data_IF_626889746948
#
_entry.id   IF_626889746948
#
_cell.length_a   1.000
_cell.length_b   1.000
_cell.length_c   1.000
_cell.angle_alpha   90.00
_cell.angle_beta   90.00
_cell.angle_gamma   90.00
#
_symmetry.space_group_name_H-M   'P 1'
#
loop_
_entity.id
_entity.type
_entity.pdbx_description
1 polymer ?
#
# COMPACT_ATOMS: atom_id res chain seq x y z
N UNK A 1 25.64 -27.44 10.33
CA UNK A 1 24.87 -27.13 9.42
C UNK A 1 23.75 -26.40 9.78
N UNK A 2 23.21 -25.58 9.75
CA UNK A 2 21.54 -24.67 10.18
C UNK A 2 20.73 -26.45 9.53
N UNK A 3 19.99 -26.42 10.73
CA UNK A 3 18.93 -27.62 10.90
C UNK A 3 17.62 -26.95 9.78
N UNK A 4 17.39 -26.12 9.30
CA UNK A 4 16.70 -25.71 8.42
C UNK A 4 17.20 -26.25 6.64
N UNK A 5 18.36 -26.68 6.81
CA UNK A 5 18.82 -27.36 4.97
C UNK A 5 19.17 -28.86 5.17
N UNK A 6 17.98 -29.61 5.34
CA UNK A 6 18.71 -30.64 5.94
C UNK A 6 18.77 -31.82 4.33
N UNK A 7 19.86 -32.19 3.79
CA UNK A 7 19.90 -32.65 2.77
C UNK A 7 20.94 -32.15 1.82
N UNK A 8 21.39 -30.58 2.36
CA UNK A 8 22.09 -29.58 1.29
C UNK A 8 23.48 -29.78 1.94
N UNK A 9 24.76 -30.36 1.20
CA UNK A 9 26.05 -30.53 1.41
C UNK A 9 26.88 -29.10 0.61
N UNK A 10 26.40 -28.04 1.53
CA UNK A 10 27.30 -26.89 0.70
C UNK A 10 28.82 -27.14 1.81
N UNK A 11 30.30 -27.02 0.74
CA UNK A 11 31.14 -26.48 1.30
C UNK A 11 31.51 -25.30 0.58
N UNK A 12 31.62 -23.60 1.63
CA UNK A 12 31.98 -23.34 1.05
C UNK A 12 33.24 -23.08 0.52
N UNK A 13 33.91 -23.82 0.45
CA UNK A 13 36.36 -23.53 -0.21
C UNK A 13 35.84 -24.51 -1.36
N UNK A 14 34.83 -25.34 -1.68
CA UNK A 14 33.98 -25.20 -3.47
C UNK A 14 33.67 -24.41 -4.34
N UNK A 15 33.46 -23.07 -3.59
CA UNK A 15 32.58 -21.86 -4.30
C UNK A 15 33.44 -21.05 -5.10
N UNK A 16 32.92 -20.83 -6.33
CA UNK A 16 34.16 -20.27 -7.31
C UNK A 16 34.77 -18.70 -6.60
N UNK A 17 34.40 -18.02 -5.82
CA UNK A 17 34.84 -17.05 -5.22
C UNK A 17 35.75 -17.30 -3.87
N UNK A 18 35.71 -18.49 -3.55
CA UNK A 18 36.60 -18.48 -2.02
C UNK A 18 37.75 -17.90 -2.41
N UNK A 19 38.84 -18.41 -2.91
CA UNK A 19 39.97 -17.54 -2.86
C UNK A 19 40.00 -15.97 -3.00
N UNK A 20 38.72 -15.40 -3.65
CA UNK A 20 38.39 -14.19 -3.49
C UNK A 20 38.20 -13.29 -2.05
N UNK A 21 37.35 -14.32 -1.19
CA UNK A 21 36.50 -14.34 -0.10
C UNK A 21 37.42 -14.31 1.20
N UNK A 22 38.32 -15.12 0.50
CA UNK A 22 39.96 -15.49 1.46
C UNK A 22 40.46 -14.27 1.73
N UNK A 23 41.00 -13.41 0.35
CA UNK A 23 41.66 -12.68 0.38
C UNK A 23 40.79 -11.41 1.04
N UNK A 24 39.80 -11.03 0.80
CA UNK A 24 38.83 -9.80 1.08
C UNK A 24 39.21 -9.95 2.63
N UNK A 25 38.91 -11.43 3.27
CA UNK A 25 38.92 -11.38 4.55
C UNK A 25 40.61 -11.27 4.94
N UNK A 26 40.99 -11.62 4.66
CA UNK A 26 42.86 -11.13 5.24
C UNK A 26 42.81 -9.74 5.09
N UNK A 27 42.09 -9.05 4.13
CA UNK A 27 42.57 -7.53 4.19
C UNK A 27 41.80 -6.70 5.23
N UNK A 28 40.97 -7.32 5.37
CA UNK A 28 39.96 -7.09 6.89
C UNK A 28 40.61 -7.18 7.87
N UNK A 29 41.46 -8.74 8.17
CA UNK A 29 41.58 -8.69 9.41
C UNK A 29 43.27 -8.59 9.50
N UNK A 30 44.11 -8.01 8.60
CA UNK A 30 45.36 -7.73 8.60
C UNK A 30 45.76 -6.09 8.74
N UNK A 31 44.68 -5.21 8.52
CA UNK A 31 44.92 -4.08 8.89
C UNK A 31 45.65 -3.93 10.29
N UNK A 32 46.71 -3.65 10.41
CA UNK A 32 47.50 -3.14 11.82
C UNK A 32 46.59 -1.71 12.22
N UNK A 33 46.50 -1.19 11.97
CA UNK A 33 46.12 0.80 11.84
C UNK A 33 44.41 0.45 12.35
N UNK A 34 44.26 -0.23 11.87
CA UNK A 34 42.40 -0.56 12.15
C UNK A 34 41.77 0.27 10.97
N UNK A 35 42.44 0.39 9.76
CA UNK A 35 42.22 0.76 8.61
C UNK A 35 41.91 -0.70 7.84
N UNK A 36 41.07 -0.81 7.09
CA UNK A 36 40.92 -1.67 5.96
C UNK A 36 42.25 -1.49 5.40
N UNK A 37 43.10 -2.04 5.02
CA UNK A 37 44.18 -1.71 4.38
C UNK A 37 43.56 -1.48 2.53
N UNK A 38 42.68 -0.97 2.53
CA UNK A 38 42.57 -0.08 1.08
C UNK A 38 42.02 1.20 1.01
N UNK A 39 43.12 1.67 0.29
CA UNK A 39 43.72 3.35 -0.62
C UNK A 39 42.20 3.67 -1.39
N UNK A 40 41.04 4.22 -1.20
CA UNK A 40 40.49 4.32 -2.02
C UNK A 40 41.23 4.90 -3.32
N UNK A 41 40.98 4.75 -4.49
CA UNK A 41 41.30 4.51 -5.59
C UNK A 41 40.78 6.24 -5.71
N UNK A 42 41.51 7.20 -6.38
CA UNK A 42 41.34 8.86 -6.22
C UNK A 42 39.89 8.40 -7.86
N UNK A 43 39.07 8.88 -7.26
CA UNK A 43 38.04 8.85 -8.46
C UNK A 43 37.47 10.31 -8.50
N UNK A 44 38.08 11.06 -9.11
CA UNK A 44 37.80 12.90 -8.81
C UNK A 44 36.30 12.67 -9.45
N UNK A 45 34.99 12.75 -8.58
CA UNK A 45 34.99 14.29 -7.92
C UNK A 45 34.11 14.12 -6.66
N UNK A 46 34.34 12.31 -6.14
CA UNK A 46 33.73 12.27 -5.28
C UNK A 46 34.20 12.65 -3.90
N UNK A 47 33.99 14.07 -3.15
CA UNK A 47 34.90 14.59 -2.33
C UNK A 47 35.58 13.35 -1.03
N UNK A 48 36.51 13.69 -0.61
CA UNK A 48 37.06 12.48 0.04
C UNK A 48 36.45 12.19 1.41
N UNK A 49 35.65 10.60 1.09
CA UNK A 49 35.02 10.45 1.89
C UNK A 49 35.84 9.74 2.84
N UNK A 50 35.70 9.64 4.56
CA UNK A 50 36.88 9.24 5.38
C UNK A 50 37.05 7.63 5.28
N UNK A 51 38.42 7.63 5.21
CA UNK A 51 38.82 6.12 5.40
C UNK A 51 37.66 5.12 6.64
N UNK A 52 36.94 3.89 6.21
CA UNK A 52 36.42 3.32 6.99
C UNK A 52 37.67 3.23 7.94
N UNK A 53 37.76 3.01 9.41
CA UNK A 53 38.02 2.66 10.17
C UNK A 53 37.24 2.29 11.78
N UNK A 54 37.74 1.01 11.62
CA UNK A 54 36.86 0.64 13.19
C UNK A 54 38.00 0.85 13.98
N UNK A 55 37.05 1.45 14.98
CA UNK A 55 37.90 1.65 16.82
C UNK A 55 38.82 0.84 17.19
N UNK A 56 39.54 0.59 18.04
CA UNK A 56 40.59 -0.45 18.82
C UNK A 56 39.43 -0.73 19.67
N UNK A 57 38.16 -0.87 20.11
CA UNK A 57 37.53 -1.71 20.62
C UNK A 57 36.59 -2.59 19.71
N UNK A 58 36.23 -1.64 18.31
CA UNK A 58 35.69 -2.69 17.21
C UNK A 58 36.38 -3.55 17.07
N UNK A 59 37.88 -3.18 16.90
CA UNK A 59 39.08 -4.25 16.21
C UNK A 59 39.07 -5.49 16.98
N UNK A 60 39.08 -4.93 18.40
CA UNK A 60 39.44 -5.75 19.68
C UNK A 60 37.82 -7.31 19.76
N UNK A 61 37.14 -6.52 19.09
CA UNK A 61 35.32 -7.36 19.41
C UNK A 61 35.95 -8.32 17.98
N UNK A 62 36.22 -7.71 16.99
CA UNK A 62 36.25 -8.50 15.53
C UNK A 62 37.50 -9.42 15.87
N UNK A 63 38.56 -9.22 16.32
CA UNK A 63 39.56 -10.29 16.66
C UNK A 63 39.16 -11.37 17.64
N UNK A 64 38.07 -11.12 18.41
CA UNK A 64 37.56 -11.70 18.68
C UNK A 64 36.79 -12.99 18.55
N UNK A 65 35.70 -12.67 17.93
CA UNK A 65 34.45 -13.00 17.97
C UNK A 65 34.26 -13.14 15.96
N UNK A 66 35.08 -12.87 15.15
CA UNK A 66 35.28 -12.84 13.67
C UNK A 66 34.44 -12.08 12.85
N UNK A 67 33.68 -11.28 13.76
CA UNK A 67 32.84 -10.09 13.36
C UNK A 67 32.30 -8.98 14.18
N UNK A 68 31.97 -8.10 14.16
CA UNK A 68 31.77 -6.54 14.96
C UNK A 68 30.32 -6.08 14.27
N UNK A 69 29.53 -5.50 14.55
CA UNK A 69 28.43 -4.78 14.79
C UNK A 69 28.77 -3.44 15.38
N UNK A 70 28.89 -2.29 14.14
CA UNK A 70 29.00 -1.22 14.35
C UNK A 70 27.83 -0.16 14.47
N UNK A 71 27.68 0.34 15.61
CA UNK A 71 26.33 1.25 15.40
C UNK A 71 26.81 2.64 14.81
N UNK A 72 27.62 3.34 15.27
CA UNK A 72 28.96 4.47 14.60
C UNK A 72 28.72 4.13 13.10
N UNK A 73 28.69 3.46 12.63
CA UNK A 73 28.63 3.56 10.78
C UNK A 73 27.56 2.80 10.15
N UNK A 74 26.50 3.14 11.55
CA UNK A 74 25.24 2.49 10.63
C UNK A 74 24.83 3.93 9.91
N UNK A 75 24.19 3.64 8.31
CA UNK A 75 23.50 4.89 7.36
C UNK A 75 21.74 4.33 7.78
N UNK A 76 21.15 5.35 6.39
CA UNK A 76 19.73 5.27 7.16
C UNK A 76 19.28 3.88 6.21
N UNK A 77 19.67 3.27 5.73
CA UNK A 77 18.72 2.05 4.46
C UNK A 77 20.08 1.30 4.24
N UNK A 78 19.52 -0.02 3.41
CA UNK A 78 20.52 -0.84 2.77
C UNK A 78 21.56 -0.61 1.98
N UNK A 79 20.54 0.94 1.07
CA UNK A 79 20.63 1.50 -0.38
C UNK A 79 21.73 2.09 -0.04
N UNK A 80 21.91 2.74 0.87
CA UNK A 80 22.91 3.79 1.22
C UNK A 80 24.05 3.37 1.76
N UNK A 81 24.10 1.62 2.71
CA UNK A 81 24.92 1.84 3.14
C UNK A 81 25.91 0.45 1.86
N UNK A 82 24.79 0.11 1.27
CA UNK A 82 25.86 -0.59 -0.28
C UNK A 82 26.63 0.41 -0.84
N UNK A 83 26.10 1.63 -1.33
CA UNK A 83 26.53 2.72 -1.44
C UNK A 83 27.79 3.25 -0.94
N UNK A 84 27.64 3.40 0.01
CA UNK A 84 29.13 4.12 0.89
C UNK A 84 30.42 2.71 0.84
N UNK A 85 29.69 1.38 0.77
CA UNK A 85 30.67 0.42 0.25
C UNK A 85 31.61 0.33 -0.72
N UNK A 86 30.18 0.49 -2.08
CA UNK A 86 30.81 0.93 -3.22
C UNK A 86 31.54 1.20 -3.80
N UNK A 87 31.52 3.05 -2.85
CA UNK A 87 31.97 4.12 -3.28
C UNK A 87 33.84 3.90 -2.48
N UNK A 88 33.45 3.36 -1.19
CA UNK A 88 35.18 3.18 -0.71
C UNK A 88 35.54 1.32 -1.16
N UNK A 89 35.03 0.71 -2.46
CA UNK A 89 35.61 -0.18 -3.10
C UNK A 89 36.02 -1.08 -1.98
N UNK A 90 35.00 -1.61 -0.83
CA UNK A 90 34.94 -2.45 0.37
C UNK A 90 34.31 -3.94 -0.24
N UNK A 91 34.79 -4.68 0.24
CA UNK A 91 34.34 -6.01 0.28
C UNK A 91 32.85 -5.90 0.53
N UNK A 92 31.80 -6.44 -0.92
CA UNK A 92 30.09 -6.44 -0.70
C UNK A 92 29.85 -7.98 -0.16
N UNK A 93 29.08 -7.50 1.04
CA UNK A 93 28.35 -9.15 1.55
C UNK A 93 27.11 -8.85 1.07
N UNK A 94 26.60 -9.49 0.04
CA UNK A 94 24.91 -9.81 0.03
C UNK A 94 24.39 -10.45 0.59
N UNK A 95 23.36 -10.22 1.07
CA UNK A 95 22.48 -11.20 2.43
C UNK A 95 21.01 -11.25 1.47
N UNK A 96 20.82 -12.52 2.31
CA UNK A 96 19.24 -12.71 1.14
C UNK A 96 18.05 -11.65 1.82
N UNK A 97 18.39 -10.89 3.02
CA UNK A 97 17.29 -9.80 3.52
C UNK A 97 17.67 -8.68 2.33
N UNK A 98 19.12 -8.54 2.15
CA UNK A 98 19.30 -7.05 1.67
C UNK A 98 18.07 -7.00 -0.10
N UNK A 99 18.38 -8.33 -0.52
CA UNK A 99 18.04 -8.78 -2.09
C UNK A 99 16.29 -8.37 -1.75
N UNK A 100 15.98 -9.73 -0.91
CA UNK A 100 14.28 -8.99 -0.56
C UNK A 100 14.05 -7.82 -0.06
N UNK A 101 14.76 -7.35 0.68
CA UNK A 101 14.68 -5.45 1.06
C UNK A 101 15.02 -5.01 -0.54
N UNK A 102 15.81 -4.73 -1.16
CA UNK A 102 15.57 -4.48 -2.53
C UNK A 102 14.45 -4.51 -3.56
N UNK A 103 14.01 -6.01 -3.41
CA UNK A 103 13.02 -6.56 -4.36
C UNK A 103 11.49 -5.78 -3.82
N UNK A 104 11.69 -5.59 -2.24
CA UNK A 104 10.34 -4.85 -1.60
C UNK A 104 10.38 -3.56 -2.09
N UNK A 105 11.60 -2.84 -2.19
CA UNK A 105 11.18 -1.16 -2.35
C UNK A 105 10.84 -1.02 -3.56
N UNK A 106 11.42 -1.54 -4.48
CA UNK A 106 11.48 -1.87 -6.29
C UNK A 106 9.92 -2.19 -6.84
N UNK A 107 9.44 -3.13 -6.20
CA UNK A 107 7.84 -3.35 -6.35
C UNK A 107 7.06 -2.38 -5.50
N UNK A 108 7.37 -1.85 -4.63
CA UNK A 108 6.62 -0.70 -3.35
C UNK A 108 6.57 0.70 -4.64
N UNK A 109 8.07 1.20 -5.23
CA UNK A 109 8.00 1.89 -5.84
C UNK A 109 7.25 1.77 -7.44
N UNK A 110 6.97 0.86 -7.87
CA UNK A 110 6.63 0.81 -8.91
C UNK A 110 5.04 0.43 -8.66
N UNK A 111 4.20 0.20 -7.85
CA UNK A 111 3.08 0.06 -7.14
C UNK A 111 2.71 2.09 -6.73
N UNK A 112 3.82 2.46 -6.39
CA UNK A 112 3.19 3.89 -5.98
C UNK A 112 3.15 4.81 -7.01
N UNK A 113 4.15 4.13 -8.26
CA UNK A 113 4.04 5.37 -9.10
C UNK A 113 2.64 4.81 -10.22
N UNK A 114 2.34 3.64 -10.46
CA UNK A 114 1.25 3.35 -11.30
C UNK A 114 -0.26 3.70 -10.03
N UNK A 115 0.17 3.76 -8.40
CA UNK A 115 -1.82 4.19 -8.42
C UNK A 115 -1.36 5.59 -7.99
N UNK A 116 -0.55 6.18 -7.92
CA UNK A 116 -0.32 8.06 -8.03
C UNK A 116 -0.90 8.37 -9.38
N UNK A 117 -0.11 7.95 -10.74
CA UNK A 117 0.05 8.18 -11.88
C UNK A 117 -1.15 8.04 -12.52
N UNK A 118 -2.04 6.20 -12.57
CA UNK A 118 -2.86 6.18 -13.17
C UNK A 118 -3.73 5.72 -12.35
N UNK A 119 -4.21 5.10 -11.53
CA UNK A 119 -5.40 4.18 -10.49
C UNK A 119 -6.25 5.29 -9.89
N UNK A 120 -5.23 6.52 -9.45
CA UNK A 120 -5.91 7.15 -8.31
C UNK A 120 -6.89 8.11 -9.75
N UNK A 121 -6.03 8.90 -10.42
CA UNK A 121 -7.00 9.35 -11.55
C UNK A 121 -8.24 9.16 -11.99
N UNK A 122 -8.01 7.44 -12.33
CA UNK A 122 -8.99 6.66 -13.21
C UNK A 122 -10.04 6.84 -11.68
N UNK A 123 -9.77 6.08 -10.91
CA UNK A 123 -10.86 6.01 -9.87
C UNK A 123 -11.72 7.15 -9.78
N UNK A 124 -11.30 8.10 -9.60
CA UNK A 124 -11.62 9.89 -9.55
C UNK A 124 -12.83 9.86 -10.50
N UNK A 125 -11.84 9.81 -12.08
CA UNK A 125 -12.91 9.80 -12.92
C UNK A 125 -13.99 8.87 -13.53
N UNK A 126 -13.99 7.71 -12.64
CA UNK A 126 -15.16 6.55 -12.89
C UNK A 126 -15.73 6.99 -11.56
N UNK A 127 -15.52 7.08 -10.24
CA UNK A 127 -16.61 7.56 -9.46
C UNK A 127 -17.29 9.10 -9.72
N UNK A 128 -17.09 9.86 -10.88
CA UNK A 128 -17.53 11.26 -10.92
C UNK A 128 -18.27 10.78 -11.73
N UNK A 129 -18.09 9.68 -13.14
CA UNK A 129 -19.17 9.94 -14.11
C UNK A 129 -20.01 8.76 -13.62
N UNK A 130 -19.97 8.13 -12.51
CA UNK A 130 -21.26 7.07 -11.73
C UNK A 130 -21.85 8.11 -10.99
N UNK A 131 -21.45 8.94 -10.46
CA UNK A 131 -22.36 9.82 -9.51
C UNK A 131 -23.01 11.09 -10.43
N UNK A 132 -22.40 11.19 -11.71
CA UNK A 132 -23.40 11.96 -12.86
C UNK A 132 -24.47 11.78 -12.72
N UNK A 133 -24.80 10.11 -12.91
CA UNK A 133 -25.87 9.40 -13.39
C UNK A 133 -27.10 9.40 -12.27
N UNK A 134 -26.66 10.02 -11.10
CA UNK A 134 -27.42 9.79 -10.00
C UNK A 134 -28.88 10.60 -10.07
N UNK A 135 -28.21 12.06 -10.89
CA UNK A 135 -29.38 12.74 -10.83
C UNK A 135 -30.58 12.41 -11.98
N UNK A 136 -30.29 11.46 -13.14
CA UNK A 136 -31.20 10.78 -13.65
C UNK A 136 -31.82 9.54 -13.71
N UNK A 137 -30.63 8.89 -12.64
CA UNK A 137 -31.48 8.04 -11.97
C UNK A 137 -32.36 7.79 -11.30
N UNK A 138 -32.34 9.04 -10.13
CA UNK A 138 -33.09 9.05 -9.20
C UNK A 138 -34.83 9.35 -8.86
N UNK A 139 -34.72 9.71 -10.75
CA UNK A 139 -36.33 9.68 -11.43
C UNK A 139 -36.62 8.37 -11.32
N UNK A 140 -36.17 7.36 -12.68
CA UNK A 140 -36.35 6.27 -12.35
C UNK A 140 -36.52 5.46 -10.91
N UNK A 141 -35.72 5.93 -10.25
CA UNK A 141 -36.20 4.93 -8.88
C UNK A 141 -36.64 5.81 -7.62
N UNK A 142 -37.08 7.15 -7.51
CA UNK A 142 -38.22 7.11 -7.25
C UNK A 142 -39.11 6.68 -6.24
N UNK A 143 -40.02 5.67 -6.65
CA UNK A 143 -40.98 5.01 -6.28
C UNK A 143 -40.54 3.55 -6.81
N UNK A 144 -40.89 2.45 -6.11
CA UNK A 144 -40.81 1.14 -6.64
C UNK A 144 -39.87 0.07 -5.76
N UNK A 145 -39.63 -0.97 -5.63
CA UNK A 145 -39.22 -1.46 -4.51
C UNK A 145 -37.42 -1.69 -4.49
N UNK A 146 -37.18 -0.26 -5.48
CA UNK A 146 -35.52 -0.53 -5.45
C UNK A 146 -35.46 1.22 -4.81
N UNK A 147 -36.32 1.81 -4.49
CA UNK A 147 -36.33 3.39 -3.99
C UNK A 147 -34.61 3.51 -3.03
N UNK A 148 -34.84 2.54 -1.77
CA UNK A 148 -34.55 2.51 -0.70
C UNK A 148 -33.06 2.00 -0.85
N UNK A 149 -32.74 1.29 -1.71
CA UNK A 149 -31.37 0.78 -2.72
C UNK A 149 -30.67 1.60 -3.28
N UNK A 150 -31.33 2.59 -4.01
CA UNK A 150 -30.55 3.86 -4.92
C UNK A 150 -30.21 4.38 -3.79
N UNK A 151 -30.90 5.07 -2.57
CA UNK A 151 -30.49 5.86 -1.87
C UNK A 151 -28.87 5.42 -1.21
N UNK A 152 -29.22 3.72 -0.61
CA UNK A 152 -28.33 3.55 -0.63
C UNK A 152 -26.66 3.19 -1.31
N UNK A 153 -26.92 3.05 -2.44
CA UNK A 153 -25.75 3.36 -3.52
C UNK A 153 -25.50 4.38 -4.08
N UNK A 154 -26.07 5.87 -3.72
CA UNK A 154 -26.09 6.88 -3.98
C UNK A 154 -25.11 7.80 -2.32
N UNK A 155 -25.54 6.89 -1.49
CA UNK A 155 -24.25 7.54 -0.47
C UNK A 155 -23.18 6.35 -0.54
N UNK A 156 -23.26 5.49 -0.89
CA UNK A 156 -21.94 4.37 -1.26
C UNK A 156 -21.14 5.28 -2.01
N UNK A 157 -22.05 5.86 -3.53
CA UNK A 157 -20.23 6.92 -4.62
C UNK A 157 -19.95 8.18 -3.89
N UNK A 158 -21.46 8.41 -3.10
CA UNK A 158 -20.80 9.84 -2.72
C UNK A 158 -19.75 9.77 -1.29
N UNK A 159 -19.73 8.95 -0.66
CA UNK A 159 -18.34 8.62 0.13
C UNK A 159 -17.15 8.08 -0.33
N UNK A 160 -17.35 6.73 -1.51
CA UNK A 160 -16.07 7.11 -2.23
C UNK A 160 -15.44 8.66 -2.92
N UNK A 161 -16.24 9.10 -3.48
CA UNK A 161 -16.26 10.43 -4.29
C UNK A 161 -15.35 10.73 -3.39
N UNK A 162 -16.08 11.98 -2.02
CA UNK A 162 -15.49 12.29 -0.76
C UNK A 162 -14.16 11.84 -0.92
N UNK A 163 -13.98 10.94 -0.46
CA UNK A 163 -12.62 10.56 -0.47
C UNK A 163 -11.88 10.36 -1.19
N UNK A 164 -11.59 10.13 -2.34
CA UNK A 164 -11.41 10.42 -3.74
C UNK A 164 -10.87 11.54 -4.23
N UNK A 165 -11.44 12.79 -3.50
CA UNK A 165 -11.20 13.91 -4.24
C UNK A 165 -10.48 14.76 -2.78
N UNK A 166 -10.99 14.52 -1.85
CA UNK A 166 -10.35 14.97 -0.52
C UNK A 166 -11.13 16.22 -0.43
N UNK A 167 -12.29 17.10 -1.29
CA UNK A 167 -12.87 18.21 -0.62
C UNK A 167 -14.64 18.01 -0.74
N UNK A 168 -14.94 18.84 -0.39
CA UNK A 168 -15.94 19.60 0.31
C UNK A 168 -17.40 18.92 -1.08
N UNK A 169 -18.59 18.51 -0.44
CA UNK A 169 -20.09 18.21 -0.75
C UNK A 169 -20.26 19.53 -1.84
N UNK A 170 -20.06 18.99 -2.83
CA UNK A 170 -20.70 19.75 -4.07
C UNK A 170 -21.38 18.75 -4.73
N UNK A 171 -22.93 18.71 -4.90
CA UNK A 171 -23.88 18.04 -5.49
C UNK A 171 -23.55 18.20 -6.94
N UNK A 172 -23.61 17.12 -7.31
CA UNK A 172 -23.35 17.00 -8.96
C UNK A 172 -24.57 17.33 -9.95
N UNK A 173 -25.56 17.14 -9.40
CA UNK A 173 -27.19 17.16 -9.59
C UNK A 173 -27.90 18.14 -8.61
N UNK A 174 -29.30 18.88 -9.42
CA UNK A 174 -30.26 19.38 -8.42
C UNK A 174 -30.62 17.83 -7.88
N UNK A 175 -30.45 18.57 -6.12
CA UNK A 175 -31.23 17.17 -5.65
C UNK A 175 -32.21 18.07 -4.51
N UNK A 176 -33.25 17.51 -3.66
CA UNK A 176 -34.34 17.60 -2.75
C UNK A 176 -33.84 18.42 -1.80
N UNK A 177 -33.46 19.38 -1.23
CA UNK A 177 -32.51 19.49 0.03
C UNK A 177 -32.84 18.74 1.32
N UNK A 178 -34.16 18.17 1.54
CA UNK A 178 -34.34 17.20 2.79
C UNK A 178 -33.32 16.02 2.27
N UNK A 179 -33.21 15.74 1.03
CA UNK A 179 -32.53 14.32 0.82
C UNK A 179 -31.37 14.46 0.51
N UNK A 180 -30.84 15.76 0.47
CA UNK A 180 -29.52 16.36 0.18
C UNK A 180 -28.42 16.42 1.94
N UNK A 181 -30.00 16.86 2.70
CA UNK A 181 -29.18 16.94 3.58
C UNK A 181 -29.10 15.21 4.58
N UNK A 182 -30.08 14.51 4.51
CA UNK A 182 -29.95 13.32 4.79
C UNK A 182 -28.45 12.65 4.48
N UNK A 183 -27.89 12.85 3.26
CA UNK A 183 -26.99 11.94 2.37
C UNK A 183 -25.80 12.70 2.85
N UNK A 184 -25.79 14.31 3.05
CA UNK A 184 -24.21 14.60 3.43
C UNK A 184 -24.16 14.18 5.36
N UNK A 185 -25.25 14.28 5.92
CA UNK A 185 -25.23 14.08 7.29
C UNK A 185 -24.36 11.76 7.50
N UNK A 186 -25.35 11.09 6.50
CA UNK A 186 -24.61 10.10 7.03
C UNK A 186 -23.52 9.85 6.09
N UNK A 187 -22.97 10.61 4.82
CA UNK A 187 -21.52 10.76 4.18
C UNK A 187 -20.47 11.36 5.46
N UNK A 188 -20.91 12.09 6.17
CA UNK A 188 -20.45 12.89 7.00
C UNK A 188 -19.87 12.29 8.15
N UNK A 189 -20.75 11.60 9.03
CA UNK A 189 -20.89 10.42 10.11
C UNK A 189 -19.89 9.08 9.67
N UNK A 190 -19.88 8.69 8.38
CA UNK A 190 -18.78 7.32 7.62
C UNK A 190 -17.51 8.77 7.74
N UNK A 191 -17.52 9.73 7.42
CA UNK A 191 -15.70 10.13 7.14
C UNK A 191 -15.35 10.63 8.56
N UNK A 192 -16.28 10.92 9.67
CA UNK A 192 -15.63 10.69 10.72
C UNK A 192 -15.04 9.39 11.48
N UNK A 193 -15.78 8.62 11.55
CA UNK A 193 -15.51 7.81 11.62
C UNK A 193 -14.14 6.79 11.03
N UNK A 194 -14.30 6.66 9.85
CA UNK A 194 -13.21 6.70 9.20
C UNK A 194 -11.97 7.75 9.74
N UNK A 195 -12.00 8.97 9.45
CA UNK A 195 -10.73 9.49 10.25
C UNK A 195 -10.46 9.49 11.80
N UNK A 196 -11.66 8.79 12.70
CA UNK A 196 -11.48 8.20 13.99
C UNK A 196 -10.16 6.93 13.97
N UNK A 197 -10.33 6.33 13.16
CA UNK A 197 -9.81 5.49 12.95
C UNK A 197 -9.65 3.86 13.74
N UNK A 198 -11.15 3.78 14.79
CA UNK A 198 -11.15 3.23 15.35
C UNK A 198 -12.17 1.74 15.03
N UNK A 199 -12.06 0.61 15.74
CA UNK A 199 -12.85 -0.13 15.56
C UNK A 199 -14.35 0.63 15.96
N UNK A 200 -15.80 0.50 15.51
CA UNK A 200 -16.91 0.63 15.84
C UNK A 200 -17.85 -0.62 15.49
N UNK A 201 -19.43 -0.06 16.02
CA UNK A 201 -20.05 -0.96 15.46
C UNK A 201 -21.01 -0.20 14.88
N UNK A 202 -21.17 0.13 13.48
CA UNK A 202 -21.51 0.22 12.55
C UNK A 202 -22.91 0.00 11.69
N UNK A 203 -24.13 0.20 11.08
CA UNK A 203 -24.32 -0.56 10.13
C UNK A 203 -25.06 1.02 8.64
N UNK A 204 -23.99 0.19 8.04
CA UNK A 204 -24.54 1.33 6.92
C UNK A 204 -25.71 0.94 5.59
N UNK A 205 -26.26 -0.02 5.98
CA UNK A 205 -27.63 -0.67 4.77
C UNK A 205 -28.30 -1.11 5.02
N UNK A 206 -28.92 -1.05 6.76
CA UNK A 206 -30.13 -1.85 7.65
C UNK A 206 -30.06 -2.93 7.82
N UNK A 207 -28.95 -3.30 7.87
CA UNK A 207 -28.43 -5.38 8.31
C UNK A 207 -29.91 -5.39 9.57
N UNK A 208 -30.19 -6.25 9.01
CA UNK A 208 -31.35 -6.72 10.49
C UNK A 208 -30.85 -7.38 11.67
N UNK A 209 -30.15 -7.63 11.83
CA UNK A 209 -28.90 -8.10 13.41
C UNK A 209 -27.87 -7.29 13.53
N UNK A 210 -28.29 -6.23 14.83
CA UNK A 210 -27.48 -6.00 15.27
C UNK A 210 -26.18 -4.19 14.38
N UNK A 211 -25.65 -4.13 14.93
CA UNK A 211 -24.55 -3.23 14.84
C UNK A 211 -23.44 -4.35 14.20
N UNK A 212 -22.90 -3.83 12.95
CA UNK A 212 -21.77 -4.83 12.17
C UNK A 212 -20.58 -4.20 12.87
N UNK A 213 -19.80 -5.09 13.28
CA UNK A 213 -18.35 -5.05 13.43
C UNK A 213 -17.88 -4.32 12.68
N UNK A 214 -17.33 -2.83 11.98
CA UNK A 214 -16.31 -2.15 11.13
C UNK A 214 -15.16 -1.85 12.25
N UNK A 215 -13.97 -2.44 11.19
CA UNK A 215 -12.72 -2.09 11.97
C UNK A 215 -11.88 -0.72 11.14
N UNK A 216 -12.28 0.18 11.26
CA UNK A 216 -11.96 1.70 10.75
C UNK A 216 -10.56 1.74 10.50
N UNK A 217 -9.67 1.10 11.67
CA UNK A 217 -8.08 1.33 11.74
C UNK A 217 -7.58 0.92 10.69
N UNK A 218 -8.33 0.17 9.57
CA UNK A 218 -8.09 -0.39 8.42
C UNK A 218 -8.23 0.65 7.35
N UNK A 219 -8.65 1.80 7.66
CA UNK A 219 -8.53 2.82 7.39
C UNK A 219 -7.33 4.16 7.16
N UNK A 220 -6.43 3.47 8.03
CA UNK A 220 -5.44 4.62 8.14
C UNK A 220 -4.27 4.06 7.20
N UNK A 221 -3.89 5.12 6.52
CA UNK A 221 -2.89 4.88 5.58
C UNK A 221 -1.67 4.63 6.25
N UNK A 222 -1.03 3.03 5.71
CA UNK A 222 0.18 2.60 5.97
C UNK A 222 1.24 2.44 4.85
N UNK A 223 2.64 2.23 4.91
CA UNK A 223 3.32 1.84 3.95
C UNK A 223 3.67 3.39 3.20
N UNK A 224 3.58 3.15 1.38
CA UNK A 224 4.08 3.91 0.56
C UNK A 224 3.00 4.80 0.49
N UNK A 225 1.11 4.71 1.21
CA UNK A 225 0.23 5.30 1.13
C UNK A 225 0.44 6.73 1.87
N UNK A 226 1.62 6.79 2.84
CA UNK A 226 1.91 7.93 3.50
C UNK A 226 2.52 8.98 2.93
N UNK A 227 3.19 8.59 2.02
CA UNK A 227 3.88 9.64 1.37
C UNK A 227 3.19 11.32 0.66
N UNK A 228 1.91 10.65 0.18
CA UNK A 228 1.49 11.74 -0.62
C UNK A 228 0.00 12.26 -0.63
N UNK A 229 -0.79 13.08 -0.38
CA UNK A 229 -1.96 13.21 0.05
C UNK A 229 -2.83 12.79 -1.15
N UNK A 230 -2.09 12.29 -2.22
CA UNK A 230 -3.02 11.14 -3.49
C UNK A 230 -3.33 10.03 -2.96
N UNK A 231 -2.33 9.35 -2.54
CA UNK A 231 -1.59 7.95 -2.18
C UNK A 231 -3.08 7.78 -1.11
N UNK A 232 -2.72 8.46 0.30
CA UNK A 232 -3.57 8.87 1.17
C UNK A 232 -4.97 8.76 0.78
N UNK A 233 -5.53 9.29 -0.25
CA UNK A 233 -7.23 9.64 -0.60
C UNK A 233 -7.79 8.54 -1.60
N UNK A 234 -6.80 7.89 -2.41
CA UNK A 234 -6.65 6.71 -2.57
C UNK A 234 -6.60 5.47 -1.98
N UNK A 235 -5.73 5.20 -0.96
CA UNK A 235 -5.58 4.38 -0.16
C UNK A 235 -7.72 3.77 0.83
N UNK A 236 -7.44 5.62 1.13
CA UNK A 236 -9.12 5.20 1.98
C UNK A 236 -10.18 5.20 0.93
N UNK A 237 -9.95 5.77 -0.39
CA UNK A 237 -11.31 5.34 -0.90
C UNK A 237 -11.33 3.53 -1.76
N UNK A 238 -10.43 2.88 -1.90
CA UNK A 238 -9.87 1.42 -1.97
C UNK A 238 -10.37 0.89 -0.76
N UNK A 239 -10.70 0.93 -0.03
CA UNK A 239 -11.10 0.76 1.54
C UNK A 239 -11.95 0.69 1.45
N UNK A 240 -13.00 1.48 1.45
CA UNK A 240 -14.44 1.79 1.31
C UNK A 240 -14.88 1.30 0.67
N UNK A 241 -14.16 1.09 -0.97
CA UNK A 241 -14.77 0.28 -1.91
C UNK A 241 -14.64 -1.34 -1.43
N UNK A 242 -13.40 -1.76 -0.78
CA UNK A 242 -13.43 -3.06 -0.67
C UNK A 242 -13.91 -3.12 0.68
N UNK A 243 -14.02 -3.06 1.92
CA UNK A 243 -14.48 -3.10 3.03
C UNK A 243 -16.13 -3.03 3.15
N UNK A 244 -16.60 -1.84 2.53
CA UNK A 244 -18.02 -1.60 2.57
C UNK A 244 -18.94 -2.68 2.28
N UNK A 245 -19.29 -3.80 2.02
CA UNK A 245 -19.22 -4.53 1.46
C UNK A 245 -20.80 -4.52 1.06
N UNK A 246 -21.09 -5.13 0.18
CA UNK A 246 -22.92 -5.32 -0.07
C UNK A 246 -23.21 -6.78 -0.18
N UNK A 247 -24.15 -7.45 1.09
CA UNK A 247 -24.30 -9.05 1.15
C UNK A 247 -25.26 -9.27 0.49
N UNK A 248 -25.06 -9.90 -0.90
CA UNK A 248 -25.91 -10.40 -2.24
C UNK A 248 -26.45 -11.88 -2.10
N UNK A 249 -25.83 -12.88 -1.05
CA UNK A 249 -25.55 -13.84 -1.42
C UNK A 249 -25.60 -14.43 0.22
N UNK A 250 -26.12 -15.87 0.62
CA UNK A 250 -26.00 -16.42 1.95
C UNK A 250 -27.84 -16.27 2.35
N UNK A 251 -27.37 -17.41 3.71
CA UNK A 251 -28.89 -17.19 4.09
C UNK A 251 -29.36 -16.53 4.58
N UNK A 252 -30.83 -16.76 5.25
CA UNK A 252 -31.31 -15.75 5.45
C UNK A 252 -30.78 -14.33 6.50
N UNK A 253 -30.08 -14.90 7.51
CA UNK A 253 -29.44 -14.13 8.52
C UNK A 253 -28.53 -13.05 7.87
N UNK A 254 -28.09 -13.59 6.49
CA UNK A 254 -26.59 -12.79 5.95
C UNK A 254 -27.48 -11.96 4.89
N UNK A 255 -28.12 -12.85 3.70
CA UNK A 255 -28.32 -11.78 2.48
C UNK A 255 -29.65 -10.64 2.99
N UNK A 256 -29.30 -9.89 2.30
CA UNK A 256 -30.27 -8.57 1.91
C UNK A 256 -30.98 -8.34 0.95
N UNK A 257 -31.64 -8.27 0.53
CA UNK A 257 -32.59 -8.09 -0.82
C UNK A 257 -32.40 -6.11 -0.78
N UNK A 258 -32.27 -5.78 0.01
CA UNK A 258 -31.48 -4.42 -0.26
C UNK A 258 -30.66 -4.07 -0.74
N UNK A 259 -29.61 -4.82 -0.30
CA UNK A 259 -28.45 -4.49 -0.62
C UNK A 259 -28.06 -5.77 -1.98
N UNK A 260 -28.72 -6.05 -2.41
CA UNK A 260 -28.69 -7.10 -3.59
C UNK A 260 -29.08 -5.91 -4.48
N UNK A 261 -30.21 -5.19 -4.14
CA UNK A 261 -31.18 -4.17 -5.12
C UNK A 261 -29.89 -2.99 -5.23
N UNK A 262 -28.98 -2.62 -4.33
CA UNK A 262 -28.18 -1.52 -4.44
C UNK A 262 -26.99 -1.83 -5.21
N UNK A 263 -26.58 -3.03 -5.42
CA UNK A 263 -25.41 -4.09 -6.12
C UNK A 263 -26.40 -3.86 -7.85
N UNK A 264 -27.06 -4.28 -7.69
CA UNK A 264 -28.21 -4.07 -9.27
C UNK A 264 -28.15 -2.68 -9.86
N UNK A 265 -28.60 -1.37 -8.82
CA UNK A 265 -28.28 0.05 -8.99
C UNK A 265 -27.14 0.34 -9.47
N UNK A 266 -26.20 -0.04 -8.83
CA UNK A 266 -24.43 0.12 -8.61
C UNK A 266 -24.13 -0.13 -10.07
N UNK A 267 -24.84 -1.35 -10.34
CA UNK A 267 -24.50 -1.68 -12.45
C UNK A 267 -25.29 -1.14 -12.94
N UNK A 268 -26.67 -0.78 -12.58
CA UNK A 268 -26.94 0.19 -13.93
C UNK A 268 -26.53 1.51 -13.70
N UNK A 269 -26.10 2.23 -12.81
CA UNK A 269 -25.33 3.04 -12.92
C UNK A 269 -23.71 3.29 -13.77
N UNK A 270 -23.20 2.35 -13.26
CA UNK A 270 -21.78 1.86 -14.19
C UNK A 270 -22.42 1.77 -15.43
N UNK A 271 -23.16 1.09 -16.18
CA UNK A 271 -23.98 0.84 -17.64
C UNK A 271 -24.39 2.09 -17.96
N UNK A 272 -25.06 3.17 -17.51
CA UNK A 272 -25.69 4.35 -17.72
C UNK A 272 -24.39 5.38 -18.05
N UNK A 273 -23.10 5.44 -17.09
CA UNK A 273 -22.26 6.29 -17.42
C UNK A 273 -21.63 5.71 -18.46
N UNK A 274 -22.00 4.26 -19.17
CA UNK A 274 -20.72 3.84 -20.14
C UNK A 274 -19.18 3.47 -19.59
N UNK A 275 -18.81 3.92 -18.64
CA UNK A 275 -17.58 3.51 -17.95
C UNK A 275 -16.92 1.59 -17.71
N UNK A 276 -17.97 0.70 -18.32
CA UNK A 276 -17.72 -0.73 -18.00
C UNK A 276 -16.39 -0.79 -18.46
N UNK A 277 -16.11 -0.31 -19.65
CA UNK A 277 -14.83 -0.76 -20.12
C UNK A 277 -13.60 -0.43 -19.60
N UNK A 278 -13.34 0.81 -19.00
CA UNK A 278 -12.54 1.34 -17.92
C UNK A 278 -12.75 1.05 -16.49
N UNK A 279 -14.11 0.56 -15.99
CA UNK A 279 -14.01 -0.17 -14.56
C UNK A 279 -13.18 -1.48 -14.78
N UNK A 280 -13.58 -2.55 -15.67
CA UNK A 280 -12.91 -3.32 -16.10
C UNK A 280 -11.62 -3.67 -16.45
N UNK A 281 -10.81 -2.36 -16.85
CA UNK A 281 -9.47 -2.12 -17.23
C UNK A 281 -8.64 -1.81 -16.17
N UNK A 282 -9.80 -0.91 -15.39
CA UNK A 282 -8.70 -0.83 -13.53
C UNK A 282 -8.86 -2.23 -12.88
N UNK A 283 -10.11 -2.77 -12.46
CA UNK A 283 -10.20 -4.06 -11.98
C UNK A 283 -8.85 -5.28 -12.84
N UNK A 284 -8.78 -5.27 -14.21
CA UNK A 284 -7.69 -5.65 -14.85
C UNK A 284 -6.39 -5.27 -13.91
N UNK A 285 -5.96 -4.37 -13.75
CA UNK A 285 -4.89 -3.65 -13.13
C UNK A 285 -4.92 -4.46 -11.78
N UNK A 286 -5.68 -4.27 -11.12
CA UNK A 286 -5.57 -4.66 -9.76
C UNK A 286 -5.74 -5.87 -9.80
N UNK A 287 -5.99 -6.69 -10.52
CA UNK A 287 -5.75 -8.63 -10.84
C UNK A 287 -4.43 -8.77 -10.84
N UNK A 288 -3.86 -8.12 -11.45
CA UNK A 288 -2.13 -8.14 -12.34
C UNK A 288 -1.03 -7.89 -10.97
N UNK A 289 -1.91 -6.70 -9.99
CA UNK A 289 -0.47 -6.45 -9.11
C UNK A 289 -1.10 -7.33 -7.37
N UNK A 290 -2.01 -7.31 -7.17
CA UNK A 290 -2.90 -7.58 -5.88
C UNK A 290 -3.21 -9.20 -6.05
N UNK A 291 -3.84 -9.60 -7.25
CA UNK A 291 -4.14 -11.05 -7.48
C UNK A 291 -5.59 -10.74 -7.77
N UNK A 292 -6.65 -12.36 -7.96
CA UNK A 292 -8.00 -12.35 -8.28
C UNK A 292 -8.60 -11.92 -6.78
N UNK A 293 -9.47 -11.15 -6.98
CA UNK A 293 -10.18 -11.24 -5.44
C UNK A 293 -11.34 -12.37 -5.32
N UNK A 294 -11.23 -12.78 -4.26
CA UNK A 294 -12.05 -14.42 -3.71
C UNK A 294 -13.63 -13.99 -3.84
#
# INVERSE_FOLDING_TARGET
QPAYLPGISWDPTNSLYWDAFQKDIVKLGSSQTGSVGWEPQPDPPRGLLPAFKLSDAELATFRTNGFVVSERLSDKSFGDIYYNIFVRDLPVFITTDSILQAWQRSFSGVLEVIEEGMLAPTLENLLWELTGQCGSARRDYASGPLAQSFEDAEFYLSVARVLAVGESWGWFYPIEPAVEQQLKQRAKTSLELIAAGKPVSYNFFDRRQGSEWVDFSQFVPRGHYTKTPALQRYFQTMMWLGRVDLRVAGDTNWASTRQLGTAIVLNDLLNRSGQRAKWQKFDRYLTTFIGPSD
#
